data_IF_855465893958
#
_entry.id   IF_855465893958
#
_cell.length_a   1.000
_cell.length_b   1.000
_cell.length_c   1.000
_cell.angle_alpha   90.00
_cell.angle_beta   90.00
_cell.angle_gamma   90.00
#
_symmetry.space_group_name_H-M   'P 1'
#
loop_
_entity.id
_entity.type
_entity.pdbx_description
1 polymer ?
#
# COMPACT_ATOMS: atom_id res chain seq x y z
N UNK A 1 39.31 -43.02 -37.60
CA UNK A 1 39.18 -41.57 -36.11
C UNK A 1 37.97 -41.61 -35.30
N UNK A 2 38.72 -41.63 -33.89
CA UNK A 2 38.06 -41.43 -32.97
C UNK A 2 37.58 -40.10 -32.33
N UNK A 3 36.55 -39.47 -31.94
CA UNK A 3 36.49 -38.20 -30.96
C UNK A 3 36.99 -38.47 -29.64
N UNK A 4 37.60 -37.21 -29.65
CA UNK A 4 38.08 -36.81 -27.92
C UNK A 4 36.82 -37.09 -26.91
N UNK A 5 36.47 -37.86 -26.04
CA UNK A 5 35.43 -37.41 -25.26
C UNK A 5 36.16 -36.49 -24.01
N UNK A 6 35.82 -35.27 -23.94
CA UNK A 6 36.21 -34.02 -22.24
C UNK A 6 35.81 -34.50 -21.15
N UNK A 7 36.43 -34.69 -20.60
CA UNK A 7 36.12 -34.99 -19.12
C UNK A 7 35.57 -33.71 -18.30
N UNK A 8 34.58 -33.64 -17.83
CA UNK A 8 34.01 -32.92 -16.99
C UNK A 8 34.60 -32.38 -15.19
N UNK A 9 34.92 -31.77 -15.36
CA UNK A 9 35.87 -31.48 -13.49
C UNK A 9 34.43 -31.22 -12.41
N UNK A 10 34.34 -32.36 -11.36
CA UNK A 10 33.58 -32.17 -10.81
C UNK A 10 33.63 -31.01 -9.74
N UNK A 11 33.02 -29.15 -9.38
CA UNK A 11 33.64 -28.37 -8.72
C UNK A 11 33.08 -28.83 -7.22
N UNK A 12 34.19 -28.67 -6.35
CA UNK A 12 34.15 -29.22 -5.09
C UNK A 12 33.01 -27.83 -4.12
N UNK A 13 32.42 -28.48 -3.40
CA UNK A 13 32.05 -27.83 -2.26
C UNK A 13 32.28 -27.11 -1.01
N UNK A 14 32.36 -25.52 -1.31
CA UNK A 14 32.35 -24.84 -0.06
C UNK A 14 31.97 -24.93 1.39
N UNK A 15 32.11 -25.60 2.16
CA UNK A 15 32.09 -25.28 3.82
C UNK A 15 32.69 -24.38 4.48
N UNK A 16 32.00 -23.67 4.72
CA UNK A 16 32.08 -22.23 5.49
C UNK A 16 33.20 -22.13 7.26
N UNK A 17 33.64 -21.33 7.05
CA UNK A 17 34.50 -21.55 8.43
C UNK A 17 34.25 -21.79 9.47
N UNK A 18 34.81 -22.61 10.20
CA UNK A 18 34.40 -23.33 11.43
C UNK A 18 35.55 -22.46 12.60
N UNK A 19 35.39 -22.00 13.62
CA UNK A 19 36.04 -21.43 14.41
C UNK A 19 36.29 -19.85 14.92
N UNK A 20 35.93 -19.55 15.94
CA UNK A 20 35.72 -19.72 17.67
C UNK A 20 35.44 -18.36 18.24
N UNK A 21 34.88 -18.62 18.88
CA UNK A 21 34.59 -17.96 20.87
C UNK A 21 33.58 -17.57 21.19
N UNK A 22 33.19 -18.02 22.14
CA UNK A 22 32.28 -17.24 23.37
C UNK A 22 32.83 -16.21 23.92
N UNK A 23 32.57 -14.64 23.76
CA UNK A 23 32.68 -13.81 24.67
C UNK A 23 31.54 -13.26 25.29
N UNK A 24 31.51 -13.66 26.43
CA UNK A 24 31.05 -13.08 27.24
C UNK A 24 31.52 -11.49 27.70
N UNK A 25 30.26 -10.70 26.93
CA UNK A 25 30.82 -9.51 26.87
C UNK A 25 29.65 -8.40 27.89
N UNK A 26 29.67 -7.97 28.75
CA UNK A 26 28.84 -7.14 29.03
C UNK A 26 28.38 -5.85 28.95
N UNK A 27 27.32 -5.34 29.03
CA UNK A 27 26.63 -4.16 28.18
C UNK A 27 27.15 -3.30 28.71
N UNK A 28 28.38 -2.31 28.99
CA UNK A 28 28.40 -1.29 29.16
C UNK A 28 28.76 -0.83 27.93
N UNK A 29 27.79 0.09 27.99
CA UNK A 29 27.63 0.82 26.69
C UNK A 29 28.22 2.42 26.70
N UNK A 30 29.13 2.56 26.24
CA UNK A 30 30.33 3.88 26.38
C UNK A 30 29.38 5.06 26.26
N UNK A 31 29.78 6.36 26.50
CA UNK A 31 28.48 7.52 26.22
C UNK A 31 28.12 7.46 24.94
N UNK A 32 28.84 7.43 23.90
CA UNK A 32 28.62 7.75 22.70
C UNK A 32 27.95 6.51 21.94
N UNK A 33 27.26 5.67 22.45
CA UNK A 33 26.51 4.64 21.86
C UNK A 33 25.37 4.75 22.43
N UNK A 34 25.24 5.53 23.79
CA UNK A 34 23.75 5.85 24.35
C UNK A 34 23.23 7.26 23.57
N UNK A 35 23.93 8.10 22.81
CA UNK A 35 23.29 8.84 22.08
C UNK A 35 23.38 8.73 20.63
N UNK A 36 23.24 7.43 20.23
CA UNK A 36 22.63 7.00 18.85
C UNK A 36 21.47 6.20 19.32
N UNK A 37 21.22 5.32 20.66
CA UNK A 37 20.26 4.89 20.55
C UNK A 37 19.00 5.75 21.14
N UNK A 38 19.29 7.14 21.36
CA UNK A 38 18.01 8.07 21.62
C UNK A 38 18.37 8.82 20.25
N UNK A 39 18.49 8.81 19.26
CA UNK A 39 18.07 9.10 17.85
C UNK A 39 17.33 8.26 17.27
N UNK A 40 17.83 6.89 17.60
CA UNK A 40 16.55 6.40 17.34
C UNK A 40 15.21 6.27 17.61
N UNK A 41 15.05 6.68 18.76
CA UNK A 41 13.62 6.70 19.82
C UNK A 41 12.64 8.27 19.88
N UNK A 42 13.00 8.40 18.90
CA UNK A 42 12.30 10.05 18.28
C UNK A 42 11.49 10.05 17.32
N UNK A 43 11.09 8.82 16.51
CA UNK A 43 9.87 8.92 15.17
C UNK A 43 9.12 8.10 16.06
N UNK A 44 8.47 7.79 17.15
CA UNK A 44 7.35 7.69 17.34
C UNK A 44 5.76 7.69 16.59
N UNK A 45 5.63 7.59 15.37
CA UNK A 45 4.57 8.02 14.55
C UNK A 45 5.41 7.23 13.37
N UNK A 46 5.89 5.96 13.03
CA UNK A 46 5.03 5.22 12.27
C UNK A 46 3.65 4.59 12.02
N UNK A 47 3.21 5.91 11.85
CA UNK A 47 1.86 5.19 11.58
C UNK A 47 1.90 4.00 10.54
N UNK A 48 1.82 3.07 10.52
CA UNK A 48 1.52 1.88 9.17
C UNK A 48 1.60 2.40 8.42
N UNK A 49 2.23 2.72 7.43
CA UNK A 49 2.30 3.12 6.13
C UNK A 49 1.88 2.21 5.18
N UNK A 50 0.61 1.94 5.67
CA UNK A 50 -0.04 0.70 4.83
C UNK A 50 -0.79 1.94 3.24
N UNK A 51 0.70 1.34 2.82
CA UNK A 51 0.54 1.84 0.91
C UNK A 51 -0.85 1.23 0.99
N UNK A 52 -2.01 2.19 0.13
CA UNK A 52 -2.96 2.58 -0.38
C UNK A 52 -2.35 1.10 -2.18
N UNK A 53 -2.94 0.19 -1.79
CA UNK A 53 -2.95 -0.80 -2.91
C UNK A 53 -4.44 -0.98 -3.58
N UNK A 54 -3.81 -1.61 -4.46
CA UNK A 54 -5.42 -2.16 -5.66
C UNK A 54 -6.21 -1.32 -6.26
N UNK A 55 -6.90 -1.76 -6.61
CA UNK A 55 -7.76 -0.53 -8.52
C UNK A 55 -9.06 0.04 -7.38
N UNK A 56 -9.10 1.29 -7.82
CA UNK A 56 -10.47 2.22 -7.04
C UNK A 56 -11.41 2.48 -8.21
N UNK A 57 -12.58 2.65 -8.51
CA UNK A 57 -13.12 3.51 -9.13
C UNK A 57 -13.32 4.74 -8.54
N UNK A 58 -13.06 5.49 -9.50
CA UNK A 58 -13.36 6.83 -9.36
C UNK A 58 -14.19 7.96 -9.98
N UNK A 59 -14.87 8.55 -9.86
CA UNK A 59 -15.76 9.66 -10.37
C UNK A 59 -14.66 10.57 -10.96
N UNK A 60 -14.96 11.04 -12.58
CA UNK A 60 -14.58 11.86 -13.12
C UNK A 60 -14.30 13.74 -12.18
N UNK A 61 -15.50 13.50 -11.97
CA UNK A 61 -16.30 15.00 -11.15
C UNK A 61 -15.36 15.18 -9.61
N UNK A 62 -15.14 13.74 -8.93
CA UNK A 62 -14.24 14.01 -7.84
C UNK A 62 -13.25 13.73 -8.17
N UNK A 63 -12.66 13.44 -8.95
CA UNK A 63 -11.16 13.75 -9.58
C UNK A 63 -10.67 15.14 -9.89
N UNK A 64 -11.48 15.75 -10.62
CA UNK A 64 -11.23 16.84 -10.95
C UNK A 64 -11.18 17.82 -9.59
N UNK A 65 -12.27 17.77 -8.64
CA UNK A 65 -12.52 18.06 -7.75
C UNK A 65 -10.77 17.76 -6.65
N UNK A 66 -10.43 16.75 -6.58
CA UNK A 66 -9.17 16.42 -5.67
C UNK A 66 -7.92 17.17 -6.35
N UNK A 67 -7.88 17.31 -7.81
CA UNK A 67 -6.81 18.32 -8.71
C UNK A 67 -7.03 19.35 -8.54
N UNK A 68 -8.19 20.33 -7.55
CA UNK A 68 -8.38 21.70 -7.56
C UNK A 68 -7.17 21.99 -6.09
N UNK A 69 -6.93 21.00 -5.43
CA UNK A 69 -6.01 20.71 -4.06
C UNK A 69 -4.79 19.74 -4.11
N UNK A 70 -3.92 20.37 -5.59
CA UNK A 70 -2.90 19.45 -5.21
C UNK A 70 -1.17 20.28 -3.86
N UNK A 71 -2.42 21.42 -3.45
CA UNK A 71 -1.41 22.00 -2.47
C UNK A 71 -2.44 22.08 -1.21
N UNK A 72 -1.89 21.75 -0.09
CA UNK A 72 -2.59 22.26 0.88
C UNK A 72 -3.39 23.70 1.22
N UNK A 73 -4.60 24.13 1.56
CA UNK A 73 -5.45 25.60 1.21
C UNK A 73 -4.96 25.84 3.08
N UNK A 74 -4.40 25.13 3.78
CA UNK A 74 -3.98 26.34 4.76
C UNK A 74 -2.36 26.39 4.78
N UNK A 75 -1.31 25.69 4.50
CA UNK A 75 -0.18 26.25 4.91
C UNK A 75 0.83 26.14 2.96
N UNK A 76 -0.16 25.95 2.07
CA UNK A 76 0.43 25.99 0.77
C UNK A 76 2.08 24.64 0.46
N UNK A 77 1.80 24.14 1.35
CA UNK A 77 2.44 22.92 1.45
C UNK A 77 2.27 21.81 0.54
N UNK A 78 3.46 21.41 -0.75
CA UNK A 78 2.80 19.95 -1.60
C UNK A 78 2.78 18.45 -0.61
N UNK A 79 2.47 17.87 -1.08
CA UNK A 79 2.60 16.68 -0.34
C UNK A 79 1.69 16.22 0.32
N UNK A 80 0.36 16.61 -0.09
CA UNK A 80 -0.89 15.83 1.36
C UNK A 80 -0.81 14.44 0.57
N UNK A 81 -1.33 13.87 1.62
CA UNK A 81 -1.02 12.21 1.83
C UNK A 81 -3.07 12.13 1.95
N UNK A 82 -2.79 10.98 1.12
CA UNK A 82 -4.05 10.04 0.49
C UNK A 82 -4.50 9.16 1.60
N UNK A 83 -5.06 8.89 2.22
CA UNK A 83 -5.99 7.89 3.02
C UNK A 83 -7.11 7.13 2.57
N UNK A 84 -7.76 6.16 2.68
CA UNK A 84 -8.51 5.00 2.28
C UNK A 84 -9.01 5.23 3.98
N UNK A 85 -10.25 5.53 4.49
CA UNK A 85 -10.95 5.30 5.63
C UNK A 85 -12.38 4.08 6.04
N UNK A 86 -12.67 3.86 4.96
CA UNK A 86 -13.93 3.02 4.48
C UNK A 86 -14.21 2.40 3.17
N UNK A 87 -14.56 1.53 2.64
CA UNK A 87 -15.23 0.93 1.93
C UNK A 87 -16.52 0.23 2.08
N UNK A 88 -17.19 0.54 1.00
CA UNK A 88 -18.75 -0.22 0.72
C UNK A 88 -18.55 -0.34 -0.82
N UNK A 89 -18.51 -1.87 -1.27
CA UNK A 89 -18.36 -2.28 -2.28
C UNK A 89 -17.62 -1.47 -3.02
N UNK A 90 -17.92 -1.27 -4.14
CA UNK A 90 -16.95 -0.53 -5.12
C UNK A 90 -16.64 0.88 -4.60
N UNK A 91 -17.72 1.74 -3.74
CA UNK A 91 -17.23 2.72 -3.22
C UNK A 91 -15.98 2.88 -2.13
N UNK A 92 -15.28 3.45 -2.09
CA UNK A 92 -14.32 4.09 -0.85
C UNK A 92 -14.62 5.64 -0.48
N UNK A 93 -14.46 5.41 1.07
CA UNK A 93 -14.19 6.83 1.52
C UNK A 93 -12.70 7.19 1.55
N UNK A 94 -12.38 8.46 1.10
CA UNK A 94 -10.84 8.91 1.41
C UNK A 94 -11.30 9.90 2.48
N UNK A 95 -9.74 9.95 2.97
CA UNK A 95 -9.24 11.56 3.39
C UNK A 95 -7.97 12.26 2.79
N UNK A 96 -8.05 13.33 2.65
CA UNK A 96 -7.08 14.13 2.14
C UNK A 96 -5.91 14.75 3.68
N UNK A 97 -4.96 13.93 3.87
CA UNK A 97 -4.40 14.77 5.19
C UNK A 97 -3.04 15.19 4.97
N UNK A 98 -3.31 16.98 5.62
CA UNK A 98 -1.98 17.36 5.37
C UNK A 98 -0.89 17.49 7.02
N UNK A 99 0.62 17.50 6.64
CA UNK A 99 1.10 18.05 8.08
C UNK A 99 0.72 18.85 9.20
N UNK A 100 -0.04 19.87 8.35
CA UNK A 100 -0.37 20.84 9.28
C UNK A 100 -1.21 20.92 10.07
N UNK A 101 -2.10 19.73 9.71
CA UNK A 101 -3.47 19.07 10.32
C UNK A 101 -4.92 19.37 9.76
N UNK A 102 -4.41 19.79 8.55
CA UNK A 102 -5.84 20.31 7.56
C UNK A 102 -6.07 18.58 7.09
N UNK A 103 -7.21 18.44 7.08
CA UNK A 103 -7.99 16.95 6.37
C UNK A 103 -9.31 17.30 5.53
N UNK A 104 -9.60 16.73 4.53
CA UNK A 104 -10.55 16.94 3.95
C UNK A 104 -11.34 15.50 3.50
N UNK A 105 -12.37 14.79 4.00
CA UNK A 105 -12.72 13.54 3.51
C UNK A 105 -13.54 14.00 1.83
N UNK A 106 -13.24 12.72 1.17
CA UNK A 106 -14.24 12.79 0.24
C UNK A 106 -14.54 11.52 -0.68
N UNK A 107 -15.65 11.01 -0.98
CA UNK A 107 -16.05 9.83 -1.44
C UNK A 107 -15.57 9.54 -3.14
N UNK A 108 -15.60 8.45 -3.30
CA UNK A 108 -14.69 7.77 -4.64
C UNK A 108 -15.86 8.00 -5.95
N UNK A 109 -17.09 8.14 -5.75
CA UNK A 109 -18.29 8.43 -6.37
C UNK A 109 -19.22 9.41 -5.51
N UNK A 110 -20.09 9.99 -6.37
CA UNK A 110 -21.32 10.74 -5.50
C UNK A 110 -22.31 9.73 -5.02
N UNK A 111 -22.37 9.66 -3.79
CA UNK A 111 -24.13 9.25 -3.06
C UNK A 111 -24.41 9.44 -3.40
N UNK A 112 -26.06 8.74 -3.84
CA UNK A 112 -27.52 9.34 -4.05
C UNK A 112 -28.36 9.12 -2.22
N UNK A 113 -28.84 9.49 -1.38
CA UNK A 113 -29.70 9.21 -0.83
C UNK A 113 -28.69 8.27 0.48
N UNK A 114 -27.49 8.40 0.56
CA UNK A 114 -26.56 7.69 1.12
C UNK A 114 -25.61 6.31 0.73
N UNK A 115 -26.89 6.04 -0.44
CA UNK A 115 -26.20 5.34 -1.35
C UNK A 115 -25.10 5.22 -2.44
N UNK A 116 -24.16 4.24 -2.44
CA UNK A 116 -23.17 4.35 -4.03
C UNK A 116 -23.95 4.10 -5.00
N UNK A 117 -24.15 4.62 -5.78
CA UNK A 117 -24.50 4.65 -7.42
C UNK A 117 -24.05 3.89 -8.20
N UNK A 118 -22.80 3.54 -8.17
CA UNK A 118 -22.10 2.53 -9.10
C UNK A 118 -22.44 0.95 -8.22
N UNK A 119 -22.85 0.74 -7.38
CA UNK A 119 -22.94 -0.57 -6.55
C UNK A 119 -24.34 -1.14 -7.25
N UNK A 120 -25.28 0.34 -7.10
CA UNK A 120 -26.62 0.27 -7.82
C UNK A 120 -26.36 -0.42 -9.00
N UNK A 121 -25.74 0.24 -9.83
CA UNK A 121 -25.67 0.06 -11.59
C UNK A 121 -24.95 -1.19 -11.80
N UNK A 122 -23.88 -1.61 -10.95
CA UNK A 122 -23.17 -2.73 -11.03
C UNK A 122 -24.51 -4.20 -10.76
N UNK A 123 -25.58 -4.27 -9.85
CA UNK A 123 -26.31 -4.71 -9.78
C UNK A 123 -27.00 -4.86 -11.13
N UNK A 124 -27.52 -4.09 -11.39
CA UNK A 124 -28.39 -3.83 -12.66
C UNK A 124 -28.04 -4.25 -13.95
N UNK A 125 -26.86 -3.93 -14.17
CA UNK A 125 -26.08 -4.33 -14.95
C UNK A 125 -26.01 -5.81 -15.13
N UNK A 126 -25.50 -6.46 -13.82
CA UNK A 126 -25.63 -8.05 -14.07
C UNK A 126 -26.90 -8.78 -14.20
N UNK A 127 -28.05 -8.02 -14.01
CA UNK A 127 -29.28 -8.65 -13.82
C UNK A 127 -29.57 -8.34 -15.48
N UNK A 128 -29.19 -7.02 -15.94
CA UNK A 128 -29.54 -7.05 -17.65
C UNK A 128 -28.39 -8.16 -18.57
N UNK A 129 -27.81 -8.54 -17.67
CA UNK A 129 -26.24 -9.51 -18.58
C UNK A 129 -27.67 -10.80 -18.41
N UNK A 130 -28.10 -11.00 -17.27
CA UNK A 130 -28.52 -12.18 -16.63
C UNK A 130 -27.28 -13.22 -16.09
N UNK A 131 -26.26 -12.72 -15.40
CA UNK A 131 -25.27 -13.06 -14.75
C UNK A 131 -25.91 -12.44 -13.30
N UNK A 132 -25.54 -13.55 -12.63
CA UNK A 132 -25.95 -13.26 -10.78
C UNK A 132 -24.57 -12.95 -10.16
N UNK A 133 -24.62 -12.71 -8.89
CA UNK A 133 -23.82 -12.66 -8.05
C UNK A 133 -22.16 -12.70 -8.56
N UNK A 134 -22.07 -14.39 -8.15
CA UNK A 134 -20.60 -14.89 -8.45
C UNK A 134 -19.79 -14.64 -9.66
N UNK A 135 -20.84 -14.21 -10.66
CA UNK A 135 -20.26 -13.81 -12.12
C UNK A 135 -19.43 -12.29 -12.04
N UNK A 136 -20.36 -11.36 -11.24
CA UNK A 136 -20.00 -9.81 -10.77
C UNK A 136 -19.20 -10.51 -9.74
N UNK A 137 -18.40 -11.38 -8.74
CA UNK A 137 -17.14 -11.51 -8.13
C UNK A 137 -16.16 -11.76 -8.76
N UNK A 138 -16.72 -12.78 -9.33
CA UNK A 138 -15.13 -13.00 -10.53
C UNK A 138 -14.55 -11.95 -11.60
N UNK A 139 -15.55 -10.92 -12.06
CA UNK A 139 -14.78 -10.15 -12.76
C UNK A 139 -14.07 -8.79 -11.79
N UNK A 140 -14.90 -8.90 -10.66
CA UNK A 140 -14.36 -7.74 -9.48
C UNK A 140 -12.95 -7.86 -9.32
N UNK A 141 -12.85 -9.34 -9.00
CA UNK A 141 -11.32 -10.44 -8.46
C UNK A 141 -10.39 -10.10 -9.41
N UNK A 142 -10.84 -10.40 -10.87
CA UNK A 142 -9.79 -10.00 -11.94
C UNK A 142 -9.24 -9.26 -12.16
N UNK A 143 -10.37 -8.00 -11.78
CA UNK A 143 -9.18 -6.67 -11.52
C UNK A 143 -8.97 -5.73 -10.60
N UNK A 144 -8.58 -6.78 -9.86
CA UNK A 144 -8.62 -6.56 -8.62
C UNK A 144 -8.90 -5.37 -8.04
N UNK A 145 -10.47 -4.98 -8.13
CA UNK A 145 -11.77 -4.13 -7.45
C UNK A 145 -12.36 -4.70 -6.14
N UNK A 146 -12.48 -4.13 -5.02
CA UNK A 146 -12.85 -4.31 -3.74
C UNK A 146 -14.32 -4.78 -4.00
#
# INVERSE_FOLDING_TARGET
>A
MPKARSKKFKKRSFYGNRRSKSVLKNNMSTASATKLNTLESSDGLESDLQELKGNRIIDIQTLLGIFSILSCPQCFTTGLKLTEDSKEGLCSNFTIVCKCGFMAGFTSTPKENKKCSLNTLLVFSLRLMGRGFSAGMKLLCNLNLP
#
